data_IF_138842543592
#
_entry.id   IF_138842543592
#
_cell.length_a   1.000
_cell.length_b   1.000
_cell.length_c   1.000
_cell.angle_alpha   90.00
_cell.angle_beta   90.00
_cell.angle_gamma   90.00
#
_symmetry.space_group_name_H-M   'P 1'
#
loop_
_entity.id
_entity.type
_entity.pdbx_description
1 polymer ?
#
# COMPACT_ATOMS: atom_id res chain seq x y z
N UNK A 1 13.41 -12.53 -13.99
CA UNK A 1 14.69 -12.30 -12.93
C UNK A 1 13.22 -12.48 -11.50
N UNK A 2 12.79 -11.37 -11.73
CA UNK A 2 12.07 -11.02 -10.74
C UNK A 2 10.80 -12.54 -10.39
N UNK A 3 10.29 -13.14 -10.93
CA UNK A 3 9.40 -14.24 -11.39
C UNK A 3 10.47 -15.41 -10.83
N UNK A 4 11.76 -15.26 -11.10
CA UNK A 4 12.58 -16.55 -10.85
C UNK A 4 12.65 -16.39 -8.73
N UNK A 5 12.95 -15.36 -8.80
CA UNK A 5 13.06 -14.77 -7.05
C UNK A 5 11.94 -15.62 -6.44
N UNK A 6 10.77 -15.46 -6.88
CA UNK A 6 9.70 -15.63 -6.30
C UNK A 6 9.03 -17.00 -6.62
N UNK A 7 9.07 -17.99 -7.40
CA UNK A 7 8.73 -18.86 -7.92
C UNK A 7 9.06 -20.08 -7.28
N UNK A 8 9.98 -20.27 -6.00
CA UNK A 8 10.28 -21.29 -4.94
C UNK A 8 10.13 -20.49 -3.56
N UNK A 9 10.38 -19.35 -3.41
CA UNK A 9 10.45 -18.86 -2.15
C UNK A 9 8.97 -18.10 -2.14
N UNK A 10 7.95 -18.36 -1.03
CA UNK A 10 7.21 -17.93 -0.64
C UNK A 10 6.99 -16.92 0.69
N UNK A 11 8.03 -16.94 1.35
CA UNK A 11 8.49 -16.83 2.99
C UNK A 11 9.34 -15.14 2.97
N UNK A 12 9.23 -14.52 1.67
CA UNK A 12 9.53 -13.26 1.87
C UNK A 12 9.27 -12.53 2.82
N UNK A 13 9.89 -12.17 4.05
CA UNK A 13 9.32 -10.68 4.70
C UNK A 13 9.25 -9.83 4.52
N UNK A 14 10.36 -9.15 3.67
CA UNK A 14 10.56 -7.94 3.14
C UNK A 14 10.74 -7.60 1.49
N UNK A 15 9.98 -6.84 0.64
CA UNK A 15 10.56 -6.85 -0.20
C UNK A 15 10.71 -5.39 -0.40
N UNK A 16 11.66 -4.78 -1.45
CA UNK A 16 12.22 -3.47 -1.40
C UNK A 16 12.46 -3.13 -3.06
N UNK A 17 11.65 -2.10 -3.74
CA UNK A 17 11.97 -1.86 -5.25
C UNK A 17 12.16 -0.43 -5.21
N UNK A 18 12.89 0.46 -5.63
CA UNK A 18 13.30 1.70 -5.40
C UNK A 18 13.61 1.97 -6.88
N UNK A 19 13.30 2.78 -7.67
CA UNK A 19 13.36 3.51 -8.77
C UNK A 19 13.83 2.15 -10.12
N UNK A 20 13.17 0.93 -10.26
CA UNK A 20 13.14 0.11 -11.19
C UNK A 20 12.21 0.08 -12.35
N UNK A 21 12.75 0.99 -13.48
CA UNK A 21 12.43 1.68 -14.63
C UNK A 21 11.35 0.10 -15.35
N UNK A 22 12.19 -0.93 -15.02
CA UNK A 22 11.78 -2.24 -16.11
C UNK A 22 10.19 -2.98 -15.08
N UNK A 23 10.66 -2.50 -13.79
CA UNK A 23 9.13 -3.14 -13.59
C UNK A 23 8.00 -2.48 -13.07
N UNK A 24 6.78 -3.85 -14.21
CA UNK A 24 5.31 -2.92 -13.93
C UNK A 24 4.50 -4.00 -13.49
N UNK A 25 3.40 -3.48 -13.37
CA UNK A 25 2.02 -4.35 -12.55
C UNK A 25 2.34 -5.12 -12.59
N UNK A 26 2.92 -6.53 -13.47
CA UNK A 26 3.01 -7.53 -13.55
C UNK A 26 3.92 -7.84 -12.65
N UNK A 27 5.37 -7.16 -13.17
CA UNK A 27 6.40 -7.23 -12.22
C UNK A 27 6.06 -7.63 -10.58
N UNK A 28 5.26 -6.59 -9.88
CA UNK A 28 4.67 -6.48 -8.56
C UNK A 28 3.89 -7.47 -8.50
N UNK A 29 2.70 -8.11 -9.42
CA UNK A 29 1.96 -8.65 -8.89
C UNK A 29 2.60 -10.31 -8.70
N UNK A 30 3.73 -10.33 -9.42
CA UNK A 30 4.45 -11.87 -9.39
C UNK A 30 5.21 -11.86 -8.36
N UNK A 31 5.99 -10.65 -7.47
CA UNK A 31 6.40 -10.57 -6.40
C UNK A 31 5.96 -10.86 -5.64
N UNK A 32 4.35 -10.23 -5.19
CA UNK A 32 3.82 -10.48 -4.10
C UNK A 32 2.53 -11.42 -3.93
N UNK A 33 2.56 -12.33 -4.99
CA UNK A 33 1.70 -13.37 -5.01
C UNK A 33 2.21 -14.19 -4.21
N UNK A 34 1.34 -15.16 -3.67
CA UNK A 34 1.40 -16.30 -2.81
C UNK A 34 2.38 -15.88 -1.58
N UNK A 35 2.98 -14.50 -1.49
CA UNK A 35 3.66 -14.46 0.04
C UNK A 35 3.28 -13.94 1.07
N UNK A 36 2.71 -15.00 1.79
CA UNK A 36 1.65 -15.14 3.14
C UNK A 36 2.84 -14.52 4.05
N UNK A 37 3.97 -14.92 4.40
CA UNK A 37 4.71 -13.90 5.01
C UNK A 37 5.28 -12.87 5.11
N UNK A 38 4.86 -12.01 4.05
CA UNK A 38 5.42 -10.61 3.35
C UNK A 38 4.86 -9.98 4.64
N UNK A 39 5.88 -8.67 5.55
CA UNK A 39 5.41 -7.85 6.74
C UNK A 39 6.00 -6.19 6.20
N UNK A 40 6.90 -6.48 5.14
CA UNK A 40 7.01 -4.94 4.84
C UNK A 40 7.08 -5.36 3.31
N UNK A 41 6.29 -4.24 2.55
CA UNK A 41 6.76 -3.51 0.65
C UNK A 41 6.55 -2.48 0.46
N UNK A 42 7.80 -2.45 -0.09
CA UNK A 42 8.66 -1.03 -0.21
C UNK A 42 8.84 -0.89 -2.08
N UNK A 43 7.94 -0.13 -2.38
CA UNK A 43 7.56 0.71 -3.93
C UNK A 43 8.07 1.53 -4.21
N UNK A 44 9.41 2.48 -4.63
CA UNK A 44 9.13 3.77 -3.77
C UNK A 44 9.48 4.23 -5.42
N UNK A 45 9.53 5.49 -6.19
CA UNK A 45 9.50 6.12 -6.87
C UNK A 45 9.52 4.97 -8.14
N UNK A 46 8.35 4.17 -8.69
CA UNK A 46 8.22 3.11 -9.53
C UNK A 46 7.22 3.87 -10.43
N UNK A 47 7.63 4.26 -11.30
CA UNK A 47 7.08 5.31 -12.38
C UNK A 47 5.84 4.52 -13.07
N UNK A 48 6.43 3.46 -13.69
CA UNK A 48 5.43 2.53 -13.89
C UNK A 48 4.20 1.44 -13.15
N UNK A 49 4.35 1.90 -12.40
CA UNK A 49 3.44 1.23 -11.09
C UNK A 49 1.92 2.13 -11.14
N UNK A 50 0.90 1.16 -11.20
CA UNK A 50 -0.96 1.71 -11.65
C UNK A 50 -1.30 0.76 -10.72
N UNK A 51 -2.59 1.21 -10.31
CA UNK A 51 -3.66 0.35 -9.44
C UNK A 51 -3.71 -0.76 -9.95
N UNK A 52 -3.26 -1.46 -11.12
CA UNK A 52 -3.67 -2.51 -11.56
C UNK A 52 -2.57 -3.16 -10.80
N UNK A 53 -0.76 -2.84 -10.08
CA UNK A 53 -0.07 -3.27 -9.59
C UNK A 53 -0.27 -3.80 -8.37
N UNK A 54 -1.17 -3.11 -7.71
CA UNK A 54 -1.84 -3.17 -6.22
C UNK A 54 -2.89 -4.26 -6.10
N UNK A 55 -3.96 -4.13 -7.38
CA UNK A 55 -5.37 -4.72 -6.83
C UNK A 55 -4.96 -6.52 -6.27
N UNK A 56 -4.17 -7.28 -6.84
CA UNK A 56 -4.09 -8.30 -6.63
C UNK A 56 -2.90 -8.73 -4.89
N UNK A 57 -2.60 -7.46 -4.14
CA UNK A 57 -1.70 -7.94 -3.35
C UNK A 57 -2.84 -8.32 -2.42
N UNK A 58 -2.33 -9.26 -1.91
CA UNK A 58 -3.07 -9.97 -0.60
C UNK A 58 -1.99 -10.65 0.59
N UNK A 59 -1.43 -9.79 1.39
CA UNK A 59 -0.34 -10.42 2.51
C UNK A 59 -0.84 -10.09 3.57
N UNK A 60 -1.12 -11.18 3.87
CA UNK A 60 -2.00 -11.23 5.55
C UNK A 60 -1.34 -10.55 6.45
N UNK A 61 0.32 -10.74 7.05
CA UNK A 61 0.72 -9.95 7.49
C UNK A 61 1.69 -8.89 7.30
N UNK A 62 0.86 -8.17 6.13
CA UNK A 62 1.79 -6.89 5.90
C UNK A 62 1.28 -5.83 6.35
N UNK A 63 2.54 -5.32 7.22
CA UNK A 63 2.28 -4.42 8.40
C UNK A 63 2.66 -3.11 8.11
N UNK A 64 3.92 -3.04 6.90
CA UNK A 64 4.54 -1.57 6.85
C UNK A 64 4.59 -2.01 4.98
N UNK A 65 3.71 -0.60 4.55
CA UNK A 65 3.82 -0.27 2.51
C UNK A 65 4.47 1.52 2.71
N UNK A 66 5.30 1.13 1.72
CA UNK A 66 6.07 2.56 1.30
C UNK A 66 5.72 2.75 -0.27
N UNK A 67 4.68 3.43 -0.87
CA UNK A 67 4.86 3.52 -2.18
C UNK A 67 5.00 4.74 -2.82
N UNK A 68 5.89 5.75 -1.89
CA UNK A 68 6.87 7.18 -2.50
C UNK A 68 6.62 6.97 -3.56
N UNK A 69 6.66 8.02 -4.00
CA UNK A 69 6.71 8.58 -5.64
C UNK A 69 6.18 7.85 -6.31
N UNK A 70 5.13 6.97 -6.27
CA UNK A 70 4.57 6.73 -7.35
C UNK A 70 3.52 6.95 -7.62
N UNK A 71 3.46 7.72 -8.47
CA UNK A 71 3.04 9.17 -9.36
C UNK A 71 1.19 8.87 -10.02
N UNK A 72 1.33 7.46 -10.78
CA UNK A 72 0.48 6.68 -11.59
C UNK A 72 -0.78 6.00 -10.53
N UNK A 73 -0.09 5.76 -9.21
CA UNK A 73 -1.37 5.42 -7.92
C UNK A 73 -2.26 6.18 -7.85
N UNK A 74 -3.50 5.85 -7.75
CA UNK A 74 -4.33 6.83 -7.59
C UNK A 74 -4.91 6.15 -6.20
N UNK A 75 -5.76 6.79 -5.57
CA UNK A 75 -7.11 6.57 -4.52
C UNK A 75 -7.65 5.36 -4.69
N UNK A 76 -7.99 4.58 -6.08
CA UNK A 76 -8.73 3.19 -6.24
C UNK A 76 -7.32 2.58 -5.95
N UNK A 77 -6.04 2.08 -6.48
CA UNK A 77 -4.92 1.43 -5.80
C UNK A 77 -4.78 1.90 -4.37
N UNK A 78 -5.07 2.55 -3.88
CA UNK A 78 -5.07 2.52 -2.45
C UNK A 78 -6.10 1.61 -1.56
N UNK A 79 -7.39 2.02 -2.30
CA UNK A 79 -8.57 1.26 -1.57
C UNK A 79 -8.44 -0.57 -1.89
N UNK A 80 -7.89 -0.82 -2.88
CA UNK A 80 -7.49 -2.26 -3.09
C UNK A 80 -6.65 -2.89 -2.24
N UNK A 81 -5.63 -1.61 -2.01
CA UNK A 81 -4.63 -2.53 -0.77
C UNK A 81 -4.76 -2.50 0.14
N UNK A 82 -5.55 -1.49 1.04
CA UNK A 82 -5.76 -1.26 2.25
C UNK A 82 -7.02 -2.29 2.52
N UNK A 83 -8.22 -2.70 1.79
CA UNK A 83 -8.82 -3.76 1.34
C UNK A 83 -8.49 -5.02 1.82
N UNK A 84 -7.06 -5.09 1.07
CA UNK A 84 -6.79 -6.45 1.25
C UNK A 84 -5.73 -6.87 2.36
N UNK A 85 -5.02 -5.70 3.18
CA UNK A 85 -4.60 -5.92 3.92
C UNK A 85 -4.75 -5.40 5.41
N UNK A 86 -5.59 -5.78 6.02
CA UNK A 86 -6.20 -5.07 7.12
C UNK A 86 -5.42 -4.59 8.43
N UNK A 87 -4.04 -5.23 8.00
CA UNK A 87 -2.69 -5.22 9.29
C UNK A 87 -1.86 -4.53 8.81
N UNK A 88 -2.30 -3.37 7.92
CA UNK A 88 -1.04 -2.55 8.05
C UNK A 88 -1.08 -1.34 8.62
N UNK A 89 0.00 -1.30 9.64
CA UNK A 89 -0.09 -0.05 10.67
C UNK A 89 1.27 1.08 10.28
N UNK A 90 1.78 0.84 8.96
CA UNK A 90 2.58 2.30 8.37
C UNK A 90 2.50 2.06 7.19
N UNK A 91 1.78 3.16 6.85
CA UNK A 91 1.82 3.38 5.02
C UNK A 91 2.45 4.83 4.87
N UNK A 92 3.36 5.21 3.40
CA UNK A 92 3.78 5.92 3.25
C UNK A 92 3.33 6.14 1.88
N UNK A 93 2.60 7.38 1.44
CA UNK A 93 2.48 7.91 0.66
C UNK A 93 3.24 9.70 0.12
N UNK A 94 4.18 9.52 0.60
CA UNK A 94 4.79 10.57 0.23
C UNK A 94 5.28 10.70 -1.38
N UNK A 95 4.81 12.33 -1.72
CA UNK A 95 4.65 12.12 -3.17
C UNK A 95 4.10 11.79 -4.15
N UNK A 96 3.14 11.29 -3.91
CA UNK A 96 1.84 10.46 -4.71
C UNK A 96 0.55 11.53 -5.52
N UNK A 97 0.98 11.55 -6.46
CA UNK A 97 0.31 12.90 -7.03
C UNK A 97 -0.84 13.44 -7.68
N UNK A 98 -1.26 10.89 -7.80
CA UNK A 98 -2.64 11.30 -8.18
C UNK A 98 -3.21 10.77 -7.23
N UNK A 99 -2.96 11.17 -5.77
CA UNK A 99 -4.08 10.28 -4.74
C UNK A 99 -4.70 11.87 -4.16
N UNK A 100 -6.33 11.47 -4.27
CA UNK A 100 -7.35 12.37 -3.72
C UNK A 100 -7.98 12.08 -1.83
N UNK A 101 -8.67 13.12 -2.07
CA UNK A 101 -9.02 12.63 -0.49
C UNK A 101 -10.00 11.10 -0.23
N UNK A 102 -10.43 10.80 -1.34
CA UNK A 102 -10.79 9.49 -1.47
C UNK A 102 -10.00 8.18 -0.69
N UNK A 103 -8.21 8.43 -1.10
CA UNK A 103 -7.59 7.42 -0.31
C UNK A 103 -7.36 7.49 1.08
N UNK A 104 -7.71 8.76 1.72
CA UNK A 104 -7.47 8.92 3.07
C UNK A 104 -9.12 8.15 3.78
N UNK A 105 -10.12 8.63 3.46
CA UNK A 105 -11.63 8.03 3.29
C UNK A 105 -11.33 6.55 3.47
N UNK A 106 -10.89 5.48 2.40
CA UNK A 106 -10.55 4.08 2.45
C UNK A 106 -9.66 3.82 3.66
N UNK A 107 -8.36 4.35 3.97
CA UNK A 107 -7.39 3.97 5.16
C UNK A 107 -7.79 4.32 6.21
N UNK A 108 -8.92 5.17 6.69
CA UNK A 108 -9.35 5.52 7.42
C UNK A 108 -10.36 4.17 7.76
N UNK A 109 -11.20 3.83 7.01
CA UNK A 109 -12.52 2.94 6.95
C UNK A 109 -11.96 1.58 7.06
N UNK A 110 -11.05 1.00 6.55
CA UNK A 110 -10.15 -0.12 6.46
C UNK A 110 -9.20 -0.76 7.25
N UNK A 111 -7.99 0.62 7.51
CA UNK A 111 -6.81 0.37 8.86
C UNK A 111 -6.98 1.37 9.79
N UNK A 112 -7.60 2.16 9.97
CA UNK A 112 -7.55 3.65 10.45
C UNK A 112 -7.42 3.13 12.01
N UNK A 113 -8.12 2.35 12.76
CA UNK A 113 -7.86 1.91 13.98
C UNK A 113 -6.15 1.18 14.64
N UNK A 114 -5.39 1.20 13.44
CA UNK A 114 -4.27 0.03 13.21
C UNK A 114 -3.04 0.85 13.27
N UNK A 115 -3.21 2.27 12.30
CA UNK A 115 -2.37 2.85 11.96
C UNK A 115 -1.66 3.85 12.66
N UNK A 116 -0.21 3.60 12.82
CA UNK A 116 0.65 4.33 13.83
C UNK A 116 0.66 5.99 12.81
N UNK A 117 0.25 6.67 13.56
CA UNK A 117 -0.49 8.64 13.17
C UNK A 117 0.90 8.72 12.63
N UNK A 118 2.42 8.25 11.99
CA UNK A 118 3.81 9.06 11.78
C UNK A 118 3.89 9.12 10.32
N UNK A 119 3.31 9.24 9.44
CA UNK A 119 3.27 9.49 7.84
C UNK A 119 2.07 9.85 7.19
N UNK A 120 1.09 10.08 7.46
CA UNK A 120 0.30 10.89 6.48
C UNK A 120 0.36 12.39 7.00
N UNK A 121 0.98 13.76 6.30
CA UNK A 121 0.71 14.41 6.51
C UNK A 121 -0.69 15.35 6.78
N UNK A 122 -0.53 15.20 8.05
CA UNK A 122 -1.96 15.68 9.08
C UNK A 122 -2.40 16.86 8.29
N UNK A 123 -3.72 16.97 7.64
CA UNK A 123 -4.67 17.96 7.47
C UNK A 123 -5.87 17.39 7.36
N UNK A 124 -6.05 16.74 6.72
CA UNK A 124 -7.19 15.74 6.30
C UNK A 124 -7.52 14.58 7.53
N UNK A 125 -6.82 13.76 7.76
CA UNK A 125 -7.31 12.44 8.60
C UNK A 125 -7.52 12.78 9.86
N UNK A 126 -7.26 14.04 10.65
CA UNK A 126 -7.60 14.45 11.36
C UNK A 126 -9.07 14.69 11.75
N UNK A 127 -9.38 15.51 10.58
CA UNK A 127 -11.10 15.63 9.78
C UNK A 127 -11.49 14.35 10.23
N UNK A 128 -11.63 13.48 9.14
CA UNK A 128 -11.95 11.95 9.17
C UNK A 128 -12.12 11.54 10.17
N UNK A 129 -10.97 11.30 11.03
CA UNK A 129 -11.37 10.42 12.52
C UNK A 129 -12.03 11.37 13.23
N UNK A 130 -11.84 12.55 13.37
CA UNK A 130 -12.93 13.68 14.22
C UNK A 130 -14.45 13.50 13.79
N UNK A 131 -15.02 13.05 12.90
CA UNK A 131 -15.95 13.02 11.84
C UNK A 131 -16.70 11.65 12.18
N UNK A 132 -16.03 10.44 12.16
CA UNK A 132 -16.45 9.30 12.79
C UNK A 132 -16.46 8.50 14.22
N UNK A 133 -16.38 9.42 15.33
CA UNK A 133 -16.35 9.58 16.85
C UNK A 133 -17.73 10.14 17.33
N UNK A 134 -18.33 10.76 16.38
CA UNK A 134 -20.16 11.50 16.39
C UNK A 134 -21.33 10.55 16.57
N UNK A 135 -21.27 9.54 15.91
CA UNK A 135 -22.60 9.07 15.08
C UNK A 135 -22.10 7.10 14.99
N UNK A 136 -21.87 6.25 16.09
CA UNK A 136 -23.06 5.37 15.63
C UNK A 136 -24.05 5.10 17.47
N UNK A 137 -24.98 4.68 17.18
CA UNK A 137 -25.73 4.49 18.80
C UNK A 137 -25.72 3.39 19.51
#
# INVERSE_FOLDING_TARGET
MLAALTANNKRLERITLVECPKVTDKGIRTVTSGQRNLLQLELRAMYQLTDAGLTDVHCPLLHTVDISGCARVTSLGIRFLVQRNPNIHCLYLNHCRSLDDQALYDIAYYVGERLRVSTLRLSALYRALSTTCVEQP
#
